data_IF_545499999277
#
_entry.id   IF_545499999277
#
_cell.length_a   1.000
_cell.length_b   1.000
_cell.length_c   1.000
_cell.angle_alpha   90.00
_cell.angle_beta   90.00
_cell.angle_gamma   90.00
#
_symmetry.space_group_name_H-M   'P 1'
#
loop_
_entity.id
_entity.type
_entity.pdbx_description
1 polymer ?
#
# COMPACT_ATOMS: atom_id res chain seq x y z
N UNK A 1 47.56 -27.23 11.55
CA UNK A 1 46.44 -27.43 12.33
C UNK A 1 45.62 -26.64 12.61
N UNK A 2 45.60 -25.02 11.64
CA UNK A 2 44.02 -24.57 12.25
C UNK A 2 43.01 -24.94 11.50
N UNK A 3 42.90 -26.01 10.52
CA UNK A 3 41.43 -26.02 10.00
C UNK A 3 40.24 -26.56 10.72
N UNK A 4 40.71 -27.52 11.50
CA UNK A 4 39.62 -28.06 11.89
C UNK A 4 38.78 -26.67 13.49
N UNK A 5 39.74 -26.12 13.90
CA UNK A 5 39.22 -24.71 14.87
C UNK A 5 38.29 -23.99 14.01
N UNK A 6 38.61 -23.28 12.74
CA UNK A 6 37.96 -22.99 12.00
C UNK A 6 36.25 -23.14 11.72
N UNK A 7 36.39 -24.66 11.50
CA UNK A 7 35.14 -25.34 11.04
C UNK A 7 34.17 -25.78 12.54
N UNK A 8 34.90 -25.71 13.58
CA UNK A 8 34.23 -25.90 14.54
C UNK A 8 33.25 -24.68 14.86
N UNK A 9 34.35 -23.82 14.92
CA UNK A 9 33.62 -22.46 15.24
C UNK A 9 32.64 -21.97 13.84
N UNK A 10 32.67 -22.69 12.74
CA UNK A 10 31.51 -22.11 11.66
C UNK A 10 30.59 -22.80 12.17
N UNK A 11 30.64 -23.93 12.43
CA UNK A 11 29.15 -24.91 12.66
C UNK A 11 28.83 -24.35 14.12
N UNK A 12 29.51 -24.12 14.84
CA UNK A 12 28.75 -22.97 16.24
C UNK A 12 28.24 -22.22 16.04
N UNK A 13 28.57 -21.24 14.95
CA UNK A 13 27.78 -20.05 14.34
C UNK A 13 26.46 -20.35 13.48
N UNK A 14 26.70 -21.29 12.51
CA UNK A 14 25.40 -21.97 12.07
C UNK A 14 24.90 -22.48 12.73
N UNK A 15 24.88 -23.07 14.11
CA UNK A 15 23.71 -23.41 14.65
C UNK A 15 23.16 -22.16 15.63
N UNK A 16 23.86 -21.34 16.22
CA UNK A 16 23.64 -20.54 16.82
C UNK A 16 22.50 -19.14 15.87
N UNK A 17 23.18 -19.26 14.51
CA UNK A 17 22.04 -18.67 13.48
C UNK A 17 20.79 -19.07 13.62
N UNK A 18 21.07 -20.44 13.21
CA UNK A 18 19.71 -21.35 12.98
C UNK A 18 18.60 -20.88 14.47
N UNK A 19 19.09 -21.16 15.70
CA UNK A 19 18.44 -20.95 16.61
C UNK A 19 17.87 -19.54 16.68
N UNK A 20 18.83 -18.44 16.54
CA UNK A 20 18.17 -16.93 16.60
C UNK A 20 17.09 -16.57 15.43
N UNK A 21 17.47 -17.32 14.41
CA UNK A 21 16.28 -17.26 13.28
C UNK A 21 14.60 -18.00 13.97
N UNK A 22 14.92 -19.26 14.40
CA UNK A 22 13.89 -19.69 14.87
C UNK A 22 12.96 -18.68 16.12
N UNK A 23 13.97 -17.85 16.65
CA UNK A 23 13.25 -17.16 18.05
C UNK A 23 12.92 -15.95 17.45
N UNK A 24 13.08 -15.46 16.12
CA UNK A 24 13.20 -14.45 15.57
C UNK A 24 11.44 -15.03 14.48
N UNK A 25 11.26 -16.29 14.74
CA UNK A 25 9.84 -16.56 14.31
C UNK A 25 9.10 -16.31 14.95
N UNK A 26 9.12 -16.90 16.18
CA UNK A 26 8.58 -17.14 17.63
C UNK A 26 7.94 -15.59 17.72
N UNK A 27 8.48 -14.77 17.91
CA UNK A 27 8.75 -13.73 18.56
C UNK A 27 7.84 -12.68 17.41
N UNK A 28 7.89 -12.98 15.69
CA UNK A 28 6.89 -12.39 14.59
C UNK A 28 5.63 -13.31 14.75
N UNK A 29 5.20 -14.61 15.15
CA UNK A 29 4.17 -15.25 15.70
C UNK A 29 3.50 -14.23 17.04
N UNK A 30 4.29 -14.05 17.69
CA UNK A 30 3.57 -13.31 19.06
C UNK A 30 3.25 -12.26 18.96
N UNK A 31 3.81 -11.06 18.09
CA UNK A 31 3.81 -9.79 17.82
C UNK A 31 2.51 -9.98 16.98
N UNK A 32 1.92 -10.64 16.18
CA UNK A 32 1.03 -10.66 14.78
C UNK A 32 -0.08 -11.08 15.90
N UNK A 33 0.00 -11.80 16.88
CA UNK A 33 -1.02 -11.97 17.75
C UNK A 33 -1.41 -11.18 18.77
N UNK A 34 -0.42 -10.37 19.28
CA UNK A 34 -1.10 -9.19 19.93
C UNK A 34 -1.58 -8.06 19.01
N UNK A 35 -1.06 -8.05 18.00
CA UNK A 35 -1.79 -6.87 17.12
C UNK A 35 -3.10 -7.27 17.10
N UNK A 36 -3.26 -8.48 16.41
CA UNK A 36 -4.71 -8.88 16.27
C UNK A 36 -5.68 -8.87 17.59
N UNK A 37 -5.04 -8.76 18.44
CA UNK A 37 -6.16 -8.52 20.05
C UNK A 37 -6.08 -7.02 19.99
N UNK A 38 -5.09 -6.55 19.88
CA UNK A 38 -4.82 -4.90 20.22
C UNK A 38 -6.42 -4.46 19.09
N UNK A 39 -6.43 -4.78 17.51
CA UNK A 39 -7.51 -4.61 16.66
C UNK A 39 -8.35 -4.63 17.75
N UNK A 40 -8.90 -6.32 18.01
CA UNK A 40 -10.19 -6.42 18.52
C UNK A 40 -10.42 -5.92 19.43
N UNK A 41 -9.97 -5.21 20.84
CA UNK A 41 -10.07 -4.67 21.82
C UNK A 41 -10.33 -3.12 21.49
N UNK A 42 -9.80 -2.63 20.38
CA UNK A 42 -9.99 -1.58 20.09
C UNK A 42 -11.10 -1.34 19.17
N UNK A 43 -11.65 -2.16 18.77
CA UNK A 43 -12.84 -2.00 17.77
C UNK A 43 -14.44 -2.43 19.04
N UNK A 44 -14.13 -3.10 19.81
CA UNK A 44 -14.46 -3.77 21.05
C UNK A 44 -14.92 -2.29 21.62
N UNK A 45 -13.75 -1.30 22.06
CA UNK A 45 -13.84 -0.40 23.09
C UNK A 45 -14.64 0.71 21.79
N UNK A 46 -14.42 1.34 20.80
CA UNK A 46 -15.09 1.91 19.79
C UNK A 46 -16.11 2.04 19.49
N UNK A 47 -16.84 0.50 19.48
CA UNK A 47 -18.27 0.03 19.38
C UNK A 47 -19.23 0.59 20.89
N UNK A 48 -18.50 0.42 22.13
CA UNK A 48 -18.58 0.84 23.44
C UNK A 48 -19.04 2.67 23.55
N UNK A 49 -18.03 3.07 22.82
CA UNK A 49 -17.93 4.52 23.14
C UNK A 49 -18.51 5.04 21.94
N UNK A 50 -18.85 4.67 20.97
CA UNK A 50 -19.65 5.44 19.68
C UNK A 50 -21.23 5.07 19.97
N UNK A 51 -21.87 6.15 20.52
CA UNK A 51 -23.31 6.88 20.06
C UNK A 51 -22.89 6.82 18.70
N UNK A 52 -24.19 6.08 18.19
CA UNK A 52 -24.24 6.10 16.57
C UNK A 52 -24.29 7.87 15.89
N UNK A 53 -22.81 7.92 15.54
CA UNK A 53 -22.25 9.17 14.97
C UNK A 53 -22.98 9.42 13.81
N UNK A 54 -24.44 10.20 14.03
CA UNK A 54 -24.82 10.73 12.86
C UNK A 54 -24.01 11.63 11.85
N UNK A 55 -22.79 11.76 12.05
CA UNK A 55 -22.18 12.75 11.07
C UNK A 55 -22.54 12.12 9.48
N UNK A 56 -22.20 13.21 9.06
CA UNK A 56 -23.33 12.66 7.47
C UNK A 56 -22.19 11.80 6.51
N UNK A 57 -22.25 10.59 6.35
CA UNK A 57 -21.18 10.31 5.43
C UNK A 57 -20.34 10.72 4.52
N UNK A 58 -19.03 11.09 4.50
CA UNK A 58 -18.57 11.86 3.70
C UNK A 58 -18.74 10.93 2.00
N UNK A 59 -18.89 10.75 1.21
CA UNK A 59 -19.10 10.73 -0.01
C UNK A 59 -17.89 9.68 -0.66
N UNK A 60 -17.69 8.72 -0.85
CA UNK A 60 -16.99 7.85 -1.33
C UNK A 60 -16.11 8.22 -2.99
N UNK A 61 -15.06 7.75 -3.36
CA UNK A 61 -14.59 7.67 -4.57
C UNK A 61 -15.63 7.35 -4.96
N UNK A 62 -15.43 7.83 -6.72
CA UNK A 62 -16.07 7.18 -7.92
C UNK A 62 -14.87 6.98 -8.51
N UNK A 63 -15.21 5.60 -9.29
CA UNK A 63 -13.97 5.37 -10.36
C UNK A 63 -13.82 6.39 -11.66
N UNK A 64 -14.72 7.06 -12.16
CA UNK A 64 -14.92 8.24 -13.05
C UNK A 64 -13.93 9.71 -12.34
N UNK A 65 -14.32 9.52 -11.51
CA UNK A 65 -14.05 10.72 -10.41
C UNK A 65 -12.45 10.68 -10.90
N UNK A 66 -11.83 9.04 -10.17
CA UNK A 66 -10.41 9.22 -9.86
C UNK A 66 -9.64 8.84 -10.93
N UNK A 67 -10.90 8.14 -12.60
CA UNK A 67 -10.00 8.59 -13.77
C UNK A 67 -9.90 10.07 -14.24
N UNK A 68 -10.80 11.05 -14.38
CA UNK A 68 -10.50 12.14 -14.49
C UNK A 68 -9.08 12.28 -13.70
N UNK A 69 -9.53 12.40 -12.19
CA UNK A 69 -8.04 12.97 -11.68
C UNK A 69 -6.76 12.28 -12.06
N UNK A 70 -6.25 11.35 -12.16
CA UNK A 70 -5.56 10.52 -12.58
C UNK A 70 -4.87 11.33 -13.90
N UNK A 71 -5.68 11.10 -14.92
CA UNK A 71 -5.90 12.35 -16.08
C UNK A 71 -4.67 13.32 -16.22
N UNK A 72 -5.93 13.95 -15.39
CA UNK A 72 -5.38 15.42 -14.62
C UNK A 72 -3.74 15.71 -14.37
N UNK A 73 -3.81 14.85 -13.18
CA UNK A 73 -2.51 14.68 -12.66
C UNK A 73 -1.26 14.26 -13.77
N UNK A 74 -1.68 13.10 -14.38
CA UNK A 74 -0.37 12.86 -15.26
C UNK A 74 -0.17 13.81 -16.82
N UNK A 75 -1.25 14.70 -16.88
CA UNK A 75 -1.06 15.91 -17.89
C UNK A 75 -0.39 17.14 -17.45
N UNK A 76 -0.54 17.06 -16.13
CA UNK A 76 0.25 18.27 -15.38
C UNK A 76 1.68 18.24 -14.64
N UNK A 77 2.02 16.91 -14.66
CA UNK A 77 3.48 16.34 -14.42
C UNK A 77 4.45 15.46 -14.37
N UNK A 78 5.80 15.39 -14.59
CA UNK A 78 5.93 14.88 -15.48
C UNK A 78 5.73 13.50 -15.63
N UNK A 79 5.30 12.85 -16.82
CA UNK A 79 5.59 11.34 -17.29
C UNK A 79 6.79 10.87 -17.81
N UNK A 80 6.48 9.43 -17.45
CA UNK A 80 5.73 8.49 -16.23
C UNK A 80 6.27 9.29 -14.73
N UNK A 81 5.27 9.25 -14.00
CA UNK A 81 4.90 10.11 -12.80
C UNK A 81 5.14 8.31 -11.60
N UNK A 82 5.87 8.47 -10.89
CA UNK A 82 6.17 7.64 -9.24
C UNK A 82 4.93 7.50 -9.22
N UNK A 83 4.73 6.22 -9.18
CA UNK A 83 3.13 5.55 -8.04
C UNK A 83 3.57 5.96 -6.63
N UNK A 84 4.31 6.26 -5.98
CA UNK A 84 4.18 6.84 -4.81
C UNK A 84 3.58 8.58 -4.78
N UNK A 85 3.92 9.13 -5.33
CA UNK A 85 3.82 10.51 -6.07
C UNK A 85 2.08 11.17 -6.31
N UNK A 86 1.82 10.04 -7.34
CA UNK A 86 0.80 10.16 -8.00
C UNK A 86 -0.81 9.67 -6.57
N UNK A 87 0.05 8.44 -5.75
CA UNK A 87 -1.37 8.04 -4.95
C UNK A 87 -1.20 9.36 -3.75
N UNK A 88 0.23 9.88 -3.31
CA UNK A 88 0.25 11.33 -2.19
C UNK A 88 -0.67 12.27 -2.87
N UNK A 89 -0.25 12.45 -3.94
CA UNK A 89 -1.23 13.52 -4.85
C UNK A 89 -2.86 13.21 -4.88
N UNK A 90 -2.99 12.31 -5.61
CA UNK A 90 -4.74 11.79 -5.09
C UNK A 90 -5.23 11.53 -4.11
N UNK A 91 -4.58 11.24 -2.88
CA UNK A 91 -5.07 11.39 -1.80
C UNK A 91 -5.70 12.51 -0.99
N UNK A 92 -4.72 13.74 -1.54
CA UNK A 92 -4.59 15.07 -1.24
C UNK A 92 -5.91 15.77 -1.86
N UNK A 93 -6.14 15.17 -3.18
CA UNK A 93 -7.14 16.00 -3.73
C UNK A 93 -8.43 15.20 -3.22
N UNK A 94 -8.37 14.02 -3.41
CA UNK A 94 -9.76 13.88 -2.80
C UNK A 94 -10.23 14.34 -1.40
N UNK A 95 -9.34 14.22 -0.37
CA UNK A 95 -9.09 14.43 0.98
C UNK A 95 -9.69 16.18 1.18
N UNK A 96 -8.92 16.97 0.12
CA UNK A 96 -9.54 18.61 0.05
C UNK A 96 -11.15 18.57 -0.46
N UNK A 97 -11.53 17.52 -1.48
CA UNK A 97 -13.01 17.60 -2.22
C UNK A 97 -13.56 16.77 -0.91
N UNK A 98 -13.36 16.57 0.91
CA UNK A 98 -14.24 16.09 1.31
C UNK A 98 -14.99 14.63 1.37
N UNK A 99 -13.51 14.03 0.34
CA UNK A 99 -14.36 12.55 -0.24
C UNK A 99 -13.81 11.58 0.61
N UNK A 100 -14.29 10.69 1.17
CA UNK A 100 -13.86 9.40 2.06
C UNK A 100 -13.12 8.42 1.30
N UNK A 101 -11.98 8.15 2.00
CA UNK A 101 -10.92 7.76 1.05
C UNK A 101 -11.21 6.04 1.13
N UNK A 102 -12.66 5.37 1.71
CA UNK A 102 -12.59 4.08 1.92
C UNK A 102 -12.88 3.78 0.71
N UNK A 103 -12.42 2.71 0.69
CA UNK A 103 -12.07 1.99 -1.39
C UNK A 103 -11.60 2.65 -2.16
N UNK A 104 -10.70 3.92 -1.99
CA UNK A 104 -9.45 4.70 -2.76
C UNK A 104 -8.55 3.46 -3.07
N UNK A 105 -8.14 2.44 -2.96
CA UNK A 105 -6.99 1.79 -3.01
C UNK A 105 -7.82 0.80 -4.51
N UNK A 106 -9.00 0.75 -4.13
CA UNK A 106 -9.71 -0.15 -4.99
C UNK A 106 -10.08 0.56 -6.04
N UNK A 107 -10.71 1.92 -6.08
CA UNK A 107 -10.60 2.78 -7.11
C UNK A 107 -9.79 3.18 -8.38
N UNK A 108 -8.75 3.08 -7.30
CA UNK A 108 -6.82 3.43 -8.16
C UNK A 108 -7.00 2.21 -8.98
N UNK A 109 -6.56 1.12 -8.48
CA UNK A 109 -6.10 -0.05 -8.95
C UNK A 109 -7.36 -0.54 -10.49
N UNK A 110 -8.26 -0.21 -10.48
CA UNK A 110 -9.65 -0.30 -11.15
C UNK A 110 -9.12 1.07 -12.40
N UNK A 111 -8.53 1.66 -12.36
CA UNK A 111 -8.03 3.01 -13.50
C UNK A 111 -6.76 2.26 -13.69
N UNK A 112 -6.18 2.18 -13.22
CA UNK A 112 -4.46 1.82 -13.49
C UNK A 112 -4.28 0.53 -14.03
N UNK A 113 -5.69 -0.49 -14.16
CA UNK A 113 -6.16 -1.50 -14.93
C UNK A 113 -6.55 -1.28 -16.43
N UNK A 114 -6.64 0.22 -16.84
CA UNK A 114 -7.87 1.07 -17.67
C UNK A 114 -6.45 0.76 -18.71
N UNK A 115 -6.80 0.62 -20.17
CA UNK A 115 -6.22 0.22 -21.16
C UNK A 115 -5.51 1.65 -21.93
N UNK A 116 -6.08 3.00 -21.33
CA UNK A 116 -5.27 3.85 -21.49
C UNK A 116 -4.21 4.46 -20.05
N UNK A 117 -3.44 3.43 -19.65
CA UNK A 117 -3.00 3.80 -18.40
C UNK A 117 -1.93 3.32 -18.53
N UNK A 118 -0.60 3.30 -18.94
CA UNK A 118 0.40 2.47 -18.61
C UNK A 118 1.12 2.66 -17.69
N UNK A 119 1.59 1.56 -17.27
CA UNK A 119 2.18 0.96 -15.79
C UNK A 119 3.69 0.80 -16.67
N UNK A 120 4.92 1.44 -16.03
CA UNK A 120 6.64 1.18 -16.37
C UNK A 120 7.60 0.89 -15.28
N UNK A 121 8.81 0.53 -15.38
CA UNK A 121 9.12 0.77 -14.25
C UNK A 121 9.66 2.25 -13.43
N UNK A 122 9.65 2.86 -14.76
CA UNK A 122 9.46 4.14 -14.67
C UNK A 122 8.67 5.53 -14.15
N UNK A 123 7.45 4.54 -13.50
CA UNK A 123 6.34 4.93 -13.08
C UNK A 123 5.19 5.01 -14.31
N UNK A 124 3.78 5.71 -14.39
CA UNK A 124 2.44 5.28 -14.10
C UNK A 124 2.52 6.41 -15.81
N UNK A 125 2.06 6.37 -16.48
CA UNK A 125 1.78 7.66 -17.86
C UNK A 125 0.57 6.82 -18.61
N UNK A 126 0.34 8.26 -19.35
CA UNK A 126 -1.19 7.82 -20.22
C UNK A 126 -0.59 7.43 -21.46
N UNK A 127 -1.24 6.01 -21.80
CA UNK A 127 -0.58 5.52 -22.87
C UNK A 127 -0.76 6.24 -24.39
N UNK A 128 0.27 6.03 -25.15
CA UNK A 128 0.47 6.60 -26.47
C UNK A 128 -0.96 6.69 -27.29
N UNK A 129 -1.70 7.48 -27.27
CA UNK A 129 -2.76 7.26 -28.16
C UNK A 129 -2.07 6.51 -29.80
N UNK A 130 -3.23 5.93 -30.25
CA UNK A 130 -2.43 5.15 -31.55
C UNK A 130 -3.13 6.38 -33.07
N UNK A 131 -1.64 6.64 -33.13
CA UNK A 131 -2.14 7.81 -34.22
C UNK A 131 -2.81 7.29 -35.48
N UNK A 132 -3.86 7.11 -35.73
CA UNK A 132 -4.74 6.81 -36.96
C UNK A 132 -4.11 7.58 -37.72
N UNK A 133 -3.36 6.64 -38.81
CA UNK A 133 -2.69 6.92 -40.14
C UNK A 133 -4.12 6.91 -41.19
N UNK A 134 -5.21 7.77 -41.57
CA UNK A 134 -5.80 8.09 -42.11
C UNK A 134 -5.99 9.24 -43.04
#
# INVERSE_FOLDING_TARGET
MNSNRLDDIRSQLETELECSAAEVGRLKAELAAAQKDHKAITDAVNALGRKPSSAPKKPSVKKVDMKKAIREQLRDQPSPCPVDELDAALRDHFTRKGCSLTGFALRLKEVLADDEIEQTEAGIALAAMPVGNG
#
